data_IF_374674626646
#
_entry.id   IF_374674626646
#
_cell.length_a   1.000
_cell.length_b   1.000
_cell.length_c   1.000
_cell.angle_alpha   90.00
_cell.angle_beta   90.00
_cell.angle_gamma   90.00
#
_symmetry.space_group_name_H-M   'P 1'
#
loop_
_entity.id
_entity.type
_entity.pdbx_description
1 polymer ?
#
# COMPACT_ATOMS: atom_id res chain seq x y z
N UNK A 1 4.25 16.31 8.81
CA UNK A 1 3.56 17.83 9.48
C UNK A 1 2.38 18.24 8.82
N UNK A 2 2.02 18.50 7.43
CA UNK A 2 1.31 19.36 6.86
C UNK A 2 0.08 19.07 7.66
N UNK A 3 -0.61 17.15 7.22
CA UNK A 3 -1.97 16.73 7.05
C UNK A 3 -2.84 17.12 8.55
N UNK A 4 -2.47 17.11 9.31
CA UNK A 4 -2.80 17.42 10.59
C UNK A 4 -3.66 18.58 11.02
N UNK A 5 -3.40 19.59 9.96
CA UNK A 5 -4.36 20.96 10.04
C UNK A 5 -5.47 20.76 9.20
N UNK A 6 -5.57 20.06 8.39
CA UNK A 6 -6.55 19.52 7.32
C UNK A 6 -7.90 18.88 7.94
N UNK A 7 -7.45 18.23 9.36
CA UNK A 7 -8.43 17.04 9.77
C UNK A 7 -8.93 17.17 11.28
N UNK A 8 -10.28 17.18 10.86
CA UNK A 8 -11.48 16.72 10.04
C UNK A 8 -11.34 18.15 8.50
N UNK A 9 -11.74 17.71 7.44
CA UNK A 9 -11.89 18.68 6.73
C UNK A 9 -13.56 19.11 7.11
N UNK A 10 -13.92 20.51 6.69
CA UNK A 10 -14.90 21.34 6.63
C UNK A 10 -16.31 20.39 5.90
N UNK A 11 -16.07 19.44 4.87
CA UNK A 11 -16.87 18.53 4.57
C UNK A 11 -17.59 17.71 5.69
N UNK A 12 -16.57 16.89 6.28
CA UNK A 12 -16.24 16.15 6.77
C UNK A 12 -16.42 14.40 5.82
N UNK A 13 -16.05 14.82 4.76
CA UNK A 13 -15.78 13.66 3.98
C UNK A 13 -14.36 14.01 3.01
N UNK A 14 -13.47 12.75 2.92
CA UNK A 14 -12.45 13.47 2.25
C UNK A 14 -11.43 12.12 2.05
N UNK A 15 -11.00 11.57 1.31
CA UNK A 15 -9.55 10.80 0.80
C UNK A 15 -8.58 11.64 1.44
N UNK A 16 -7.63 10.88 1.94
CA UNK A 16 -6.14 10.88 2.08
C UNK A 16 -5.08 9.80 1.37
N UNK A 17 -4.10 10.14 0.63
CA UNK A 17 -3.45 9.20 0.08
C UNK A 17 -2.60 9.68 0.25
N UNK A 18 -1.61 8.95 1.21
CA UNK A 18 -0.36 8.90 1.51
C UNK A 18 0.80 8.02 0.89
N UNK A 19 1.84 8.45 -0.01
CA UNK A 19 2.66 8.12 -0.63
C UNK A 19 3.68 8.42 -0.84
N UNK A 20 5.05 8.08 -0.07
CA UNK A 20 6.34 8.73 0.35
C UNK A 20 7.22 8.27 -0.25
N UNK A 21 8.55 8.24 -1.07
CA UNK A 21 8.97 7.92 -1.33
C UNK A 21 9.65 6.37 -0.87
N UNK A 22 9.95 6.36 0.61
CA UNK A 22 10.53 5.38 1.38
C UNK A 22 12.29 5.17 1.29
N UNK A 23 12.98 6.65 0.36
CA UNK A 23 14.28 6.46 0.89
C UNK A 23 14.41 5.97 2.23
N UNK A 24 14.17 6.97 3.36
CA UNK A 24 14.76 6.90 4.75
C UNK A 24 13.62 6.23 5.53
N UNK A 25 14.43 5.04 6.24
CA UNK A 25 13.86 4.05 6.85
C UNK A 25 12.63 4.81 7.97
N UNK A 26 12.79 5.85 8.58
CA UNK A 26 11.62 6.41 9.50
C UNK A 26 10.49 6.78 8.41
N UNK A 27 10.35 6.97 7.33
CA UNK A 27 9.23 6.99 6.74
C UNK A 27 8.20 6.17 6.50
N UNK A 28 8.09 4.87 7.12
CA UNK A 28 7.63 3.75 7.42
C UNK A 28 6.80 3.96 8.98
N UNK A 29 7.98 4.41 9.84
CA UNK A 29 6.88 4.74 11.08
C UNK A 29 6.26 5.72 11.09
N UNK A 30 7.15 7.05 10.44
CA UNK A 30 6.05 8.08 10.04
C UNK A 30 4.63 7.73 9.84
N UNK A 31 4.44 6.76 8.67
CA UNK A 31 3.31 6.44 8.08
C UNK A 31 2.46 5.82 9.15
N UNK A 32 2.82 4.85 9.74
CA UNK A 32 1.81 4.67 10.85
C UNK A 32 1.53 5.30 11.70
N UNK A 33 2.14 6.70 12.28
CA UNK A 33 1.99 7.76 12.95
C UNK A 33 0.99 7.90 12.58
N UNK A 34 0.70 8.49 11.18
CA UNK A 34 0.24 9.80 10.85
C UNK A 34 -1.08 9.05 10.37
N UNK A 35 -1.17 7.74 10.04
CA UNK A 35 -2.75 6.61 9.96
C UNK A 35 -3.26 6.98 11.52
N UNK A 36 -2.32 6.94 12.63
CA UNK A 36 -2.97 6.50 13.67
C UNK A 36 -3.26 8.00 14.12
N UNK A 37 -2.89 9.42 13.76
CA UNK A 37 -3.36 10.42 14.35
C UNK A 37 -4.72 10.93 13.54
N UNK A 38 -4.47 10.29 12.35
CA UNK A 38 -5.97 10.68 11.23
C UNK A 38 -7.13 10.07 11.42
N UNK A 39 -6.83 8.70 12.67
CA UNK A 39 -7.88 8.17 12.55
C UNK A 39 -8.77 8.70 14.09
N UNK A 40 -7.55 8.89 14.99
CA UNK A 40 -8.56 9.65 15.90
C UNK A 40 -8.95 10.83 15.42
N UNK A 41 -8.44 11.86 14.53
CA UNK A 41 -8.83 12.98 13.97
C UNK A 41 -10.21 13.33 13.01
N UNK A 42 -10.23 12.16 12.32
CA UNK A 42 -11.12 12.23 11.21
C UNK A 42 -11.55 10.81 10.94
N UNK A 43 -12.42 10.10 11.87
CA UNK A 43 -12.29 8.49 12.14
C UNK A 43 -13.24 7.93 10.77
N UNK A 44 -13.59 8.96 9.79
CA UNK A 44 -14.58 8.11 8.49
C UNK A 44 -13.92 8.66 7.59
N UNK A 45 -13.03 9.41 7.52
CA UNK A 45 -11.78 9.49 6.32
C UNK A 45 -11.99 8.10 5.42
N UNK A 46 -11.46 8.11 4.27
CA UNK A 46 -10.79 6.84 3.24
C UNK A 46 -9.12 7.27 3.47
N UNK A 47 -8.47 6.33 3.67
CA UNK A 47 -7.17 6.96 4.07
C UNK A 47 -6.73 5.37 3.51
N UNK A 48 -5.57 6.16 2.16
CA UNK A 48 -5.14 5.13 0.72
C UNK A 48 -3.40 5.33 1.62
N UNK A 49 -2.98 4.15 1.63
CA UNK A 49 -1.63 3.94 1.86
C UNK A 49 -0.70 3.24 0.37
N UNK A 50 0.19 3.67 -0.10
CA UNK A 50 1.28 3.36 -1.31
C UNK A 50 2.59 2.71 -0.37
N UNK A 51 2.85 1.74 -0.73
CA UNK A 51 4.50 1.27 -0.39
C UNK A 51 4.86 0.14 -0.99
N UNK A 52 6.29 0.19 -1.31
CA UNK A 52 7.38 -0.29 -2.13
C UNK A 52 7.24 -2.12 -0.96
N UNK A 53 7.38 -2.99 -1.75
CA UNK A 53 7.30 -4.67 -1.51
C UNK A 53 8.45 -4.70 -1.50
N UNK A 54 9.80 -4.39 -0.77
CA UNK A 54 11.70 -4.65 -0.80
C UNK A 54 12.12 -5.53 0.68
N UNK A 55 13.36 -6.36 0.01
CA UNK A 55 13.59 -7.07 1.30
C UNK A 55 14.07 -5.97 2.41
N UNK A 56 13.40 -5.28 2.87
CA UNK A 56 13.59 -4.80 4.22
C UNK A 56 12.46 -4.56 5.35
N UNK A 57 12.91 -5.21 6.57
CA UNK A 57 11.98 -5.49 7.41
C UNK A 57 11.37 -4.21 7.93
N UNK A 58 11.47 -2.90 7.40
CA UNK A 58 10.26 -1.81 8.18
C UNK A 58 9.47 -1.92 6.71
N UNK A 59 9.87 -2.31 5.67
CA UNK A 59 8.61 -2.54 4.67
C UNK A 59 7.67 -3.63 4.62
N UNK A 60 8.45 -4.59 5.24
CA UNK A 60 7.31 -5.88 5.55
C UNK A 60 6.47 -5.54 6.58
N UNK A 61 6.83 -4.65 7.96
CA UNK A 61 6.04 -4.34 9.30
C UNK A 61 5.05 -3.58 9.01
N UNK A 62 5.06 -2.37 7.75
CA UNK A 62 4.55 -1.77 7.50
C UNK A 62 2.71 -1.87 7.40
N UNK A 63 2.58 -2.79 6.38
CA UNK A 63 1.71 -3.17 6.60
C UNK A 63 0.75 -3.97 7.59
N UNK A 64 1.66 -5.26 8.57
CA UNK A 64 0.88 -5.77 9.78
C UNK A 64 0.40 -4.78 10.70
N UNK A 65 1.18 -3.36 10.58
CA UNK A 65 1.15 -2.20 11.62
C UNK A 65 0.00 -0.88 11.28
N UNK A 66 -0.70 -1.32 9.73
CA UNK A 66 -1.54 -0.82 9.48
C UNK A 66 -3.09 -1.68 9.32
N UNK A 67 -2.58 -2.78 9.93
CA UNK A 67 -3.76 -3.82 9.76
C UNK A 67 -4.46 -3.49 11.20
N UNK A 68 -2.99 -3.88 12.40
CA UNK A 68 -3.18 -3.77 13.91
C UNK A 68 -3.58 -2.36 13.63
N UNK A 69 -3.53 -1.27 13.82
CA UNK A 69 -4.09 0.46 13.88
C UNK A 69 -5.46 0.45 13.02
N UNK A 70 -5.96 -0.18 12.18
CA UNK A 70 -7.04 -0.20 11.65
C UNK A 70 -8.27 -1.03 12.57
N UNK A 71 -7.68 -2.48 12.99
CA UNK A 71 -8.31 -3.50 13.85
C UNK A 71 -8.74 -2.63 15.19
N UNK A 72 -7.77 -2.16 15.78
CA UNK A 72 -7.79 -1.27 17.41
C UNK A 72 -8.13 0.07 17.02
N UNK A 73 -8.71 0.66 15.86
CA UNK A 73 -9.87 1.69 15.69
C UNK A 73 -11.31 1.21 15.02
N UNK A 74 -11.45 -0.10 15.00
CA UNK A 74 -12.92 -0.72 14.38
C UNK A 74 -13.23 -0.32 13.37
N UNK A 75 -12.06 -0.58 12.17
CA UNK A 75 -12.48 0.34 11.10
C UNK A 75 -12.53 -1.12 9.83
N UNK A 76 -13.10 -0.42 8.76
CA UNK A 76 -12.42 -1.53 8.10
C UNK A 76 -11.26 -0.86 7.40
N UNK A 77 -11.00 -1.90 6.74
CA UNK A 77 -9.54 -1.57 5.73
C UNK A 77 -9.99 -3.08 4.65
N UNK A 78 -8.70 -2.63 3.59
CA UNK A 78 -9.05 -3.75 1.99
C UNK A 78 -7.39 -3.73 1.84
N UNK A 79 -6.57 -4.29 1.89
CA UNK A 79 -5.03 -4.80 1.54
C UNK A 79 -5.01 -4.68 -0.05
N UNK A 80 -4.47 -4.80 -0.86
CA UNK A 80 -4.15 -5.03 -2.39
C UNK A 80 -2.61 -5.26 -2.86
N UNK A 81 -2.05 -6.08 -2.99
CA UNK A 81 -0.71 -6.03 -3.60
C UNK A 81 -0.86 -6.93 -4.78
N UNK A 82 0.33 -6.38 -5.30
CA UNK A 82 0.69 -6.74 -6.84
C UNK A 82 1.87 -6.74 -6.96
N UNK A 83 2.58 -7.62 -7.22
CA UNK A 83 4.16 -8.03 -8.21
C UNK A 83 3.87 -8.79 -9.04
N UNK A 84 4.92 -7.55 -9.78
CA UNK A 84 5.07 -8.11 -11.41
C UNK A 84 6.37 -9.42 -11.67
N UNK A 85 6.93 -9.93 -10.49
CA UNK A 85 8.06 -10.95 -10.87
C UNK A 85 8.85 -10.33 -11.35
N UNK A 86 9.84 -11.05 -11.57
CA UNK A 86 11.52 -10.98 -12.49
C UNK A 86 11.26 -11.70 -13.55
N UNK A 87 11.83 -10.98 -14.65
CA UNK A 87 11.98 -11.11 -15.93
C UNK A 87 13.80 -11.95 -16.09
N UNK A 88 13.63 -13.20 -16.45
CA UNK A 88 14.82 -13.97 -16.65
C UNK A 88 15.29 -13.87 -18.06
N UNK A 89 15.00 -13.35 -18.66
CA UNK A 89 15.20 -13.07 -19.63
C UNK A 89 16.41 -12.03 -19.78
N UNK A 90 16.28 -10.74 -18.87
CA UNK A 90 17.36 -9.84 -18.70
C UNK A 90 18.61 -9.83 -18.19
N UNK A 91 19.05 -10.98 -17.86
CA UNK A 91 20.17 -11.89 -17.62
C UNK A 91 21.12 -11.94 -19.11
N UNK A 92 21.40 -10.83 -19.54
CA UNK A 92 22.34 -11.05 -20.28
C UNK A 92 23.99 -10.92 -19.92
N UNK A 93 25.04 -11.95 -19.91
CA UNK A 93 26.02 -11.94 -19.60
C UNK A 93 26.85 -10.71 -20.06
N UNK A 94 27.66 -10.00 -19.29
CA UNK A 94 27.77 -8.99 -19.60
C UNK A 94 27.49 -7.20 -19.00
N UNK A 95 25.91 -7.27 -19.11
CA UNK A 95 25.77 -6.07 -18.44
C UNK A 95 25.65 -6.18 -17.32
N UNK A 96 25.91 -5.08 -16.32
CA UNK A 96 26.22 -4.35 -15.08
C UNK A 96 24.39 -4.85 -14.88
N UNK A 97 24.10 -5.95 -14.05
CA UNK A 97 22.77 -6.13 -12.65
C UNK A 97 22.53 -4.93 -12.80
N UNK A 98 21.39 -4.27 -13.14
CA UNK A 98 20.62 -2.86 -13.50
C UNK A 98 19.84 -3.52 -12.01
N UNK A 99 20.64 -2.98 -10.80
CA UNK A 99 19.38 -3.27 -9.48
C UNK A 99 18.01 -3.57 -9.65
N UNK A 100 17.94 -4.71 -9.00
CA UNK A 100 16.15 -5.84 -9.52
C UNK A 100 15.34 -4.27 -8.95
N UNK A 101 14.94 -3.84 -10.33
CA UNK A 101 13.59 -2.26 -9.51
C UNK A 101 12.58 -2.90 -8.71
N UNK A 102 11.65 -2.22 -8.54
CA UNK A 102 10.76 -2.52 -7.57
C UNK A 102 9.98 -3.52 -8.32
N UNK A 103 9.62 -4.63 -7.93
CA UNK A 103 9.44 -5.77 -8.49
C UNK A 103 7.54 -5.88 -8.06
N UNK A 104 7.20 -5.45 -6.66
CA UNK A 104 5.96 -5.74 -5.80
C UNK A 104 5.98 -4.41 -4.81
N UNK A 105 4.38 -3.97 -5.18
CA UNK A 105 4.35 -2.58 -4.45
C UNK A 105 2.65 -3.41 -3.54
N UNK A 106 1.97 -2.69 -2.75
CA UNK A 106 1.02 -2.43 -2.15
C UNK A 106 0.52 -1.76 -1.75
N UNK A 107 -1.43 -1.59 -1.84
CA UNK A 107 -2.31 -0.37 -1.41
C UNK A 107 -2.79 -0.72 -0.39
N UNK A 108 -2.79 0.17 0.93
CA UNK A 108 -3.80 -0.43 2.28
C UNK A 108 -4.97 0.87 2.36
N UNK A 109 -5.73 0.00 2.30
CA UNK A 109 -7.12 1.30 2.59
C UNK A 109 -8.15 1.05 3.83
N UNK A 110 -7.96 2.25 4.49
CA UNK A 110 -9.05 2.16 5.77
C UNK A 110 -9.85 3.09 5.50
N UNK A 111 -11.17 2.65 5.88
CA UNK A 111 -12.39 2.80 4.84
C UNK A 111 -12.71 2.65 3.20
N UNK A 112 -12.24 1.64 3.04
CA UNK A 112 -12.96 1.41 1.68
C UNK A 112 -14.17 1.99 1.24
N UNK A 113 -14.49 2.36 -0.02
CA UNK A 113 -15.54 1.84 -0.63
C UNK A 113 -16.42 1.04 -0.97
N UNK A 114 -17.02 0.98 -0.72
CA UNK A 114 -17.64 -0.20 -0.56
C UNK A 114 -17.71 -1.41 -1.96
N UNK A 115 -17.53 -0.35 -3.23
CA UNK A 115 -17.31 -1.01 -4.43
C UNK A 115 -15.80 -1.85 -5.01
N UNK A 116 -14.83 -0.62 -3.86
CA UNK A 116 -13.62 -0.81 -4.28
C UNK A 116 -12.91 -2.24 -4.23
N UNK A 117 -13.59 -2.92 -3.49
CA UNK A 117 -12.85 -4.64 -3.04
C UNK A 117 -13.36 -5.59 -4.26
N UNK A 118 -14.85 -5.20 -5.20
CA UNK A 118 -14.91 -5.59 -6.51
C UNK A 118 -14.40 -5.45 -7.51
N UNK A 119 -14.58 -4.08 -7.61
CA UNK A 119 -13.38 -3.53 -8.55
C UNK A 119 -11.93 -4.01 -8.57
N UNK A 120 -11.15 -4.26 -8.02
CA UNK A 120 -9.87 -4.70 -7.26
C UNK A 120 -9.64 -5.74 -7.98
N UNK A 121 -10.64 -7.30 -7.02
CA UNK A 121 -10.48 -8.41 -7.63
C UNK A 121 -10.93 -8.82 -9.30
N UNK A 122 -11.51 -8.22 -9.47
CA UNK A 122 -11.81 -7.86 -11.37
C UNK A 122 -10.14 -7.57 -11.77
N UNK A 123 -9.61 -6.59 -11.48
CA UNK A 123 -8.86 -5.61 -11.96
C UNK A 123 -7.22 -6.34 -11.83
N UNK A 124 -6.70 -6.85 -10.45
CA UNK A 124 -5.87 -7.31 -10.09
C UNK A 124 -5.36 -8.11 -11.42
N UNK A 125 -6.24 -9.62 -11.68
CA UNK A 125 -5.73 -10.71 -12.25
C UNK A 125 -5.35 -9.95 -13.64
N UNK A 126 -5.93 -8.78 -14.26
CA UNK A 126 -6.05 -8.26 -15.44
C UNK A 126 -4.66 -7.97 -15.41
N UNK A 127 -4.38 -6.66 -14.44
CA UNK A 127 -2.85 -6.03 -14.19
C UNK A 127 -1.82 -7.73 -14.05
N UNK A 128 -1.83 -8.36 -13.33
CA UNK A 128 -1.20 -9.63 -13.90
C UNK A 128 -0.34 -10.13 -14.78
N UNK A 129 -2.15 -10.29 -15.71
CA UNK A 129 -1.70 -11.00 -16.72
C UNK A 129 -0.86 -9.79 -17.79
N UNK A 130 -1.09 -8.42 -17.82
CA UNK A 130 -0.62 -7.34 -18.92
C UNK A 130 0.88 -7.16 -18.41
N UNK A 131 1.31 -7.24 -16.88
CA UNK A 131 2.54 -6.43 -16.52
C UNK A 131 3.21 -7.33 -15.90
N UNK A 132 3.18 -8.65 -15.56
CA UNK A 132 3.84 -9.69 -14.97
C UNK A 132 4.45 -10.19 -16.15
N UNK A 133 5.84 -10.28 -15.58
CA UNK A 133 7.04 -10.80 -16.25
C UNK A 133 7.76 -12.04 -16.15
N UNK A 134 7.21 -13.03 -15.41
CA UNK A 134 7.39 -14.10 -15.03
C UNK A 134 7.52 -14.80 -13.63
N UNK A 135 8.83 -15.34 -13.07
CA UNK A 135 9.07 -15.52 -12.25
C UNK A 135 8.60 -15.06 -10.61
N UNK A 136 7.58 -14.83 -9.63
CA UNK A 136 7.38 -14.36 -8.73
C UNK A 136 6.37 -13.52 -9.11
N UNK A 137 5.60 -13.22 -10.24
CA UNK A 137 4.83 -11.95 -10.54
C UNK A 137 3.65 -13.01 -9.69
N UNK A 138 2.23 -11.88 -9.24
CA UNK A 138 1.31 -12.80 -8.33
C UNK A 138 0.47 -11.42 -7.92
N UNK A 139 -0.66 -11.55 -7.32
CA UNK A 139 -1.83 -10.50 -6.71
C UNK A 139 -2.11 -11.04 -5.13
N UNK A 140 -2.24 -10.22 -4.57
CA UNK A 140 -3.08 -10.56 -3.60
C UNK A 140 -4.42 -9.26 -2.90
N UNK A 141 -5.32 -10.11 -2.48
CA UNK A 141 -6.31 -9.02 -1.88
C UNK A 141 -6.91 -9.45 -0.69
N UNK A 142 -6.50 -8.82 0.59
CA UNK A 142 -7.34 -9.08 1.72
C UNK A 142 -8.05 -7.89 2.14
N UNK A 143 -8.99 -8.21 3.45
CA UNK A 143 -9.57 -7.23 4.14
C UNK A 143 -10.00 -7.76 5.45
N UNK A 144 -10.46 -6.85 6.20
CA UNK A 144 -11.08 -6.84 7.27
C UNK A 144 -11.26 -6.17 8.44
N UNK A 145 -11.86 -5.73 9.23
CA UNK A 145 -11.86 -4.96 10.50
C UNK A 145 -13.65 -4.76 10.82
#
# INVERSE_FOLDING_TARGET
EGLKAFLPPPSRRGLVLIDPSYEIKTDYAKVATCIQDSLKRFSTGTYVVWYPVIPRPEAHDLPRRLKTLANQAAKPWLHATLAIGQDEARNVPGEEARGQGLTASGMFVVNPPHTLKLALAQALPQLVKVLGRGRGQGQALECGG
#
